data_IF_707049764290
#
_entry.id   IF_707049764290
#
_cell.length_a   1.000
_cell.length_b   1.000
_cell.length_c   1.000
_cell.angle_alpha   90.00
_cell.angle_beta   90.00
_cell.angle_gamma   90.00
#
_symmetry.space_group_name_H-M   'P 1'
#
loop_
_entity.id
_entity.type
_entity.pdbx_description
1 polymer ?
#
# COMPACT_ATOMS: atom_id res chain seq x y z
N UNK A 1 -13.86 -27.45 9.86
CA UNK A 1 -12.29 -27.56 10.38
C UNK A 1 -13.19 -26.46 11.43
N UNK A 2 -13.24 -26.64 12.86
CA UNK A 2 -13.19 -25.40 13.91
C UNK A 2 -12.38 -24.45 14.51
N UNK A 3 -12.42 -23.05 14.26
CA UNK A 3 -11.27 -22.47 14.91
C UNK A 3 -11.42 -22.27 16.31
N UNK A 4 -10.37 -22.62 16.85
CA UNK A 4 -9.66 -22.58 18.27
C UNK A 4 -9.70 -20.98 18.92
N UNK A 5 -9.97 -20.68 19.69
CA UNK A 5 -10.16 -19.48 20.44
C UNK A 5 -8.72 -18.95 20.31
N UNK A 6 -7.74 -19.95 20.96
CA UNK A 6 -6.36 -19.97 20.34
C UNK A 6 -5.77 -19.21 19.03
N UNK A 7 -6.16 -20.25 18.47
CA UNK A 7 -5.75 -19.77 17.01
C UNK A 7 -6.34 -18.34 16.51
N UNK A 8 -7.83 -17.94 17.59
CA UNK A 8 -8.02 -17.01 16.63
C UNK A 8 -7.31 -15.29 17.37
N UNK A 9 -6.64 -15.50 18.56
CA UNK A 9 -5.80 -14.38 19.19
C UNK A 9 -4.76 -13.95 18.34
N UNK A 10 -4.18 -15.61 18.14
CA UNK A 10 -2.61 -15.36 17.39
C UNK A 10 -3.34 -14.84 16.01
N UNK A 11 -4.15 -15.13 14.81
CA UNK A 11 -4.71 -14.22 13.71
C UNK A 11 -4.81 -13.28 14.22
N UNK A 12 -5.72 -12.20 15.46
CA UNK A 12 -5.78 -11.13 15.36
C UNK A 12 -4.46 -10.68 16.02
N UNK A 13 -3.92 -10.81 16.71
CA UNK A 13 -2.19 -10.67 17.11
C UNK A 13 -1.56 -10.34 15.80
N UNK A 14 -1.56 -11.30 14.52
CA UNK A 14 -0.38 -11.17 13.47
C UNK A 14 -0.88 -10.83 12.52
N UNK A 15 -2.47 -10.52 12.04
CA UNK A 15 -3.05 -10.18 10.77
C UNK A 15 -2.82 -8.51 10.86
N UNK A 16 -2.10 -8.29 9.48
CA UNK A 16 -1.91 -6.85 9.69
C UNK A 16 -0.61 -6.96 9.84
N UNK A 17 0.23 -7.24 10.30
CA UNK A 17 1.98 -7.31 11.42
C UNK A 17 2.80 -8.18 10.19
N UNK A 18 2.20 -9.34 9.55
CA UNK A 18 2.60 -10.26 8.69
C UNK A 18 1.87 -10.18 7.35
N UNK A 19 2.94 -11.00 6.28
CA UNK A 19 1.94 -12.08 5.20
C UNK A 19 1.09 -12.89 5.66
N UNK A 20 0.04 -13.19 4.61
CA UNK A 20 -0.82 -14.33 5.47
C UNK A 20 -0.31 -15.32 4.86
N UNK A 21 0.85 -15.40 4.18
CA UNK A 21 1.56 -16.73 3.60
C UNK A 21 2.32 -17.14 5.47
N UNK A 22 3.11 -16.22 6.02
CA UNK A 22 3.38 -16.31 6.78
C UNK A 22 3.06 -17.19 8.29
N UNK A 23 1.41 -16.21 8.61
CA UNK A 23 0.23 -16.95 9.51
C UNK A 23 -0.39 -18.08 9.02
N UNK A 24 -0.49 -18.64 7.79
CA UNK A 24 -0.69 -19.53 7.15
C UNK A 24 0.11 -20.73 7.75
N UNK A 25 1.62 -20.53 7.71
CA UNK A 25 2.53 -21.46 8.78
C UNK A 25 2.51 -21.55 9.98
N UNK A 26 2.48 -20.47 10.07
CA UNK A 26 2.08 -20.58 12.22
C UNK A 26 1.05 -21.32 12.01
N UNK A 27 -0.20 -21.48 11.93
CA UNK A 27 -1.48 -21.70 12.46
C UNK A 27 -1.57 -23.17 11.77
N UNK A 28 -0.63 -23.65 10.36
CA UNK A 28 -0.65 -25.05 9.97
C UNK A 28 -2.17 -24.99 9.20
N UNK A 29 -2.57 -23.57 8.49
CA UNK A 29 -3.90 -23.63 7.80
C UNK A 29 -3.61 -23.04 6.38
N UNK A 30 -4.28 -23.09 5.64
CA UNK A 30 -4.22 -22.53 4.08
C UNK A 30 -4.33 -20.89 4.27
N UNK A 31 -3.55 -20.46 3.12
CA UNK A 31 -3.93 -18.93 3.44
C UNK A 31 -5.58 -18.53 3.08
N UNK A 32 -6.30 -19.53 2.29
CA UNK A 32 -7.25 -19.31 1.93
C UNK A 32 -8.43 -18.95 3.26
N UNK A 33 -7.85 -20.02 4.20
CA UNK A 33 -8.54 -20.43 5.41
C UNK A 33 -8.65 -19.35 6.61
N UNK A 34 -7.20 -18.32 6.29
CA UNK A 34 -6.71 -17.23 7.11
C UNK A 34 -7.35 -15.92 6.74
N UNK A 35 -7.36 -15.86 5.32
CA UNK A 35 -8.35 -14.96 4.70
C UNK A 35 -9.54 -14.52 5.14
N UNK A 36 -10.48 -15.84 5.00
CA UNK A 36 -11.88 -15.63 4.75
C UNK A 36 -12.10 -15.72 6.49
N UNK A 37 -11.18 -16.25 7.76
CA UNK A 37 -11.38 -16.15 8.77
C UNK A 37 -10.98 -14.74 9.63
N UNK A 38 -10.11 -14.26 9.02
CA UNK A 38 -9.94 -12.53 9.33
C UNK A 38 -10.97 -11.66 8.67
N UNK A 39 -11.20 -11.88 7.50
CA UNK A 39 -12.72 -10.92 7.12
C UNK A 39 -13.83 -11.17 7.79
N UNK A 40 -14.01 -12.39 8.40
CA UNK A 40 -15.28 -12.51 9.44
C UNK A 40 -15.36 -12.09 10.83
N UNK A 41 -13.96 -12.24 11.25
CA UNK A 41 -13.70 -11.02 12.23
C UNK A 41 -13.60 -9.92 11.99
N UNK A 42 -13.62 -9.28 11.03
CA UNK A 42 -13.68 -8.33 10.58
C UNK A 42 -12.15 -7.63 10.35
N UNK A 43 -11.58 -8.33 10.61
CA UNK A 43 -9.70 -7.86 10.13
C UNK A 43 -9.20 -7.35 9.42
N UNK A 44 -8.75 -6.16 9.11
CA UNK A 44 -7.99 -5.60 7.73
C UNK A 44 -6.74 -5.95 8.08
N UNK A 45 -5.75 -5.82 7.08
CA UNK A 45 -4.45 -5.63 6.81
C UNK A 45 -4.18 -4.21 6.78
N UNK A 46 -3.03 -4.45 7.94
CA UNK A 46 -2.57 -2.90 8.15
C UNK A 46 -1.91 -2.43 6.56
N UNK A 47 -2.48 -1.63 6.31
CA UNK A 47 -1.98 -1.72 4.65
C UNK A 47 -0.42 -0.35 5.28
N UNK A 48 0.58 -1.27 4.97
CA UNK A 48 1.69 -1.00 5.71
C UNK A 48 2.36 0.08 4.38
N UNK A 49 1.98 1.66 4.36
CA UNK A 49 2.50 2.27 3.59
C UNK A 49 3.84 2.76 4.24
N UNK A 50 5.04 3.10 4.08
CA UNK A 50 5.60 3.76 4.99
C UNK A 50 5.43 5.22 4.40
N UNK A 51 6.68 6.23 5.40
CA UNK A 51 6.67 6.95 5.25
C UNK A 51 6.97 7.73 3.58
N UNK A 52 8.02 6.87 3.43
CA UNK A 52 8.53 7.20 1.98
C UNK A 52 7.54 7.30 1.15
N UNK A 53 7.09 5.90 0.93
CA UNK A 53 5.87 5.52 -0.36
C UNK A 53 4.70 6.34 -0.05
N UNK A 54 4.18 7.47 1.01
CA UNK A 54 3.36 8.29 1.19
C UNK A 54 4.23 9.67 0.85
N UNK A 55 5.08 10.05 1.22
CA UNK A 55 6.31 11.35 0.27
C UNK A 55 6.19 10.78 -0.82
N UNK A 56 6.20 10.08 -1.87
CA UNK A 56 6.21 9.71 -3.32
C UNK A 56 5.05 9.91 -3.51
N UNK A 57 3.77 9.60 -2.88
CA UNK A 57 2.33 9.77 -3.42
C UNK A 57 2.11 11.15 -3.27
N UNK A 58 2.45 12.11 -2.09
CA UNK A 58 2.01 13.74 -1.99
C UNK A 58 3.19 13.85 -3.13
N UNK A 59 3.99 13.48 -3.28
CA UNK A 59 4.89 14.60 -4.19
C UNK A 59 4.28 14.24 -5.77
N UNK A 60 4.59 13.14 -6.09
CA UNK A 60 4.42 12.46 -7.53
C UNK A 60 3.24 12.31 -7.81
N UNK A 61 1.88 11.72 -6.91
CA UNK A 61 0.24 11.07 -7.56
C UNK A 61 0.04 12.31 -8.48
N UNK A 62 -0.15 13.57 -8.32
CA UNK A 62 -0.54 14.59 -9.13
C UNK A 62 -0.14 14.58 -10.82
N UNK A 63 1.04 14.55 -10.95
CA UNK A 63 1.43 14.75 -12.53
C UNK A 63 2.41 13.30 -12.61
N UNK A 64 2.64 12.29 -11.81
CA UNK A 64 3.60 11.44 -12.35
C UNK A 64 2.20 10.84 -13.56
N UNK A 65 2.72 10.22 -14.36
CA UNK A 65 1.85 8.74 -15.48
C UNK A 65 2.13 7.88 -13.77
N UNK A 66 1.29 6.72 -14.63
CA UNK A 66 0.89 5.46 -14.21
C UNK A 66 2.23 4.79 -14.19
N UNK A 67 3.14 4.85 -15.21
CA UNK A 67 4.04 3.79 -15.15
C UNK A 67 5.26 4.30 -14.67
N UNK A 68 5.58 5.47 -14.17
CA UNK A 68 6.24 6.43 -13.15
C UNK A 68 5.84 6.29 -11.75
N UNK A 69 4.71 6.15 -11.33
CA UNK A 69 4.42 5.75 -9.99
C UNK A 69 4.46 4.60 -9.87
N UNK A 70 4.48 3.16 -10.97
CA UNK A 70 4.93 1.92 -10.40
C UNK A 70 6.49 1.65 -10.38
N UNK A 71 6.89 2.51 -11.40
CA UNK A 71 8.67 2.16 -11.15
C UNK A 71 8.92 2.78 -9.76
N UNK A 72 8.15 3.90 -9.59
CA UNK A 72 8.53 4.55 -8.14
C UNK A 72 8.18 3.66 -6.75
N UNK A 73 7.36 3.33 -7.07
CA UNK A 73 6.44 2.18 -5.73
C UNK A 73 6.33 0.87 -6.43
N UNK A 74 7.69 0.26 -6.77
CA UNK A 74 7.67 -1.46 -6.90
C UNK A 74 7.16 -2.32 -6.29
N UNK A 75 6.34 -2.24 -5.17
CA UNK A 75 6.14 -3.25 -4.07
C UNK A 75 4.71 -2.92 -4.41
N UNK A 76 4.08 -1.92 -4.73
CA UNK A 76 2.24 -1.26 -4.74
C UNK A 76 1.62 -1.95 -6.41
N UNK A 77 0.82 -2.10 -6.01
CA UNK A 77 0.06 -2.24 -7.47
C UNK A 77 -0.75 -0.92 -7.58
N UNK A 78 -1.31 -0.40 -8.84
CA UNK A 78 -1.82 0.76 -9.41
C UNK A 78 -2.98 0.70 -8.32
N UNK A 79 -3.89 -0.54 -8.23
CA UNK A 79 -4.67 -0.47 -6.97
C UNK A 79 -4.71 0.06 -6.10
N UNK A 80 -3.46 -0.38 -5.21
CA UNK A 80 -3.26 0.03 -4.37
C UNK A 80 -3.10 1.67 -3.57
N UNK A 81 -2.24 2.11 -4.75
CA UNK A 81 -1.70 3.20 -4.87
C UNK A 81 -2.87 4.39 -5.09
N UNK A 82 -3.64 4.29 -6.13
CA UNK A 82 -5.27 5.33 -5.64
C UNK A 82 -5.92 4.63 -4.96
N UNK A 83 -6.22 4.00 -4.22
CA UNK A 83 -6.99 3.64 -2.64
C UNK A 83 -6.09 4.48 -1.84
N UNK A 84 -4.66 4.52 -1.63
CA UNK A 84 -4.38 5.13 -1.10
C UNK A 84 -3.89 6.61 -1.59
N UNK A 85 -3.82 6.94 -2.69
CA UNK A 85 -4.25 8.63 -3.10
C UNK A 85 -5.33 9.17 -2.61
N UNK A 86 -6.30 8.08 -2.55
CA UNK A 86 -8.09 8.41 -2.60
C UNK A 86 -7.84 8.98 -1.27
N UNK A 87 -7.56 8.36 0.02
CA UNK A 87 -7.58 8.17 1.31
C UNK A 87 -7.02 9.45 1.60
N UNK A 88 -5.71 9.53 0.97
CA UNK A 88 -4.86 11.19 1.27
C UNK A 88 -5.75 12.22 0.50
N UNK A 89 -6.88 12.11 -0.17
CA UNK A 89 -6.77 13.27 -0.84
C UNK A 89 -6.53 13.71 -2.39
N UNK A 90 -5.40 13.11 -2.70
CA UNK A 90 -4.73 13.67 -3.62
C UNK A 90 -5.19 13.35 -5.33
N UNK A 91 -5.30 14.25 -5.61
CA UNK A 91 -6.07 14.08 -7.02
C UNK A 91 -4.48 13.78 -8.55
N UNK A 92 -5.37 13.47 -9.13
CA UNK A 92 -4.63 13.53 -10.62
C UNK A 92 -4.55 14.91 -11.91
N UNK A 93 -3.89 15.16 -12.03
CA UNK A 93 -3.74 16.40 -13.50
C UNK A 93 -3.21 16.08 -14.86
N UNK A 94 -3.59 15.96 -15.70
CA UNK A 94 -3.21 15.67 -17.02
C UNK A 94 -2.15 16.96 -17.91
N UNK A 95 -2.07 17.97 -17.28
CA UNK A 95 -1.01 18.91 -17.49
C UNK A 95 -1.05 20.05 -16.67
N UNK A 96 -0.01 20.41 -16.21
CA UNK A 96 1.07 21.37 -15.53
C UNK A 96 0.18 23.03 -15.64
N UNK A 97 -0.10 23.63 -14.55
CA UNK A 97 -0.93 25.15 -14.82
C UNK A 97 0.11 26.49 -15.40
N UNK A 98 1.54 25.50 -15.28
CA UNK A 98 2.33 27.11 -15.51
C UNK A 98 3.53 25.90 -15.65
N UNK A 99 4.82 27.05 -15.99
CA UNK A 99 6.43 26.30 -16.26
C UNK A 99 6.60 26.31 -14.57
N UNK A 100 6.16 26.90 -13.72
CA UNK A 100 7.17 26.47 -12.55
C UNK A 100 6.57 25.53 -11.64
N UNK A 101 5.71 25.15 -11.59
CA UNK A 101 4.75 23.80 -11.00
C UNK A 101 5.41 22.82 -11.91
N UNK A 102 5.55 22.87 -13.41
CA UNK A 102 6.47 21.31 -14.24
C UNK A 102 8.07 21.75 -13.35
N UNK A 103 8.82 22.47 -13.50
CA UNK A 103 10.16 22.42 -12.98
C UNK A 103 9.70 22.01 -11.14
N UNK A 104 9.06 22.39 -10.43
CA UNK A 104 9.04 21.88 -8.94
C UNK A 104 9.24 20.23 -9.14
N UNK A 105 8.10 20.33 -10.09
CA UNK A 105 7.95 18.57 -10.42
C UNK A 105 9.15 17.62 -10.86
N UNK A 106 10.27 18.15 -12.39
CA UNK A 106 11.11 17.85 -11.89
C UNK A 106 12.52 17.71 -11.19
N UNK A 107 12.39 18.72 -10.36
CA UNK A 107 13.50 18.70 -9.01
C UNK A 107 12.79 17.75 -8.39
N UNK A 108 11.46 18.01 -7.78
CA UNK A 108 11.29 16.41 -7.06
C UNK A 108 11.57 14.90 -7.44
N UNK A 109 11.33 15.10 -8.62
CA UNK A 109 11.69 13.08 -9.46
C UNK A 109 13.50 13.36 -9.23
N UNK A 110 14.27 14.47 -9.05
CA UNK A 110 15.72 14.27 -9.03
C UNK A 110 16.32 14.17 -7.53
N UNK A 111 15.50 14.30 -6.80
CA UNK A 111 15.46 13.78 -5.79
C UNK A 111 15.16 12.56 -4.83
N UNK A 112 14.54 11.54 -5.43
CA UNK A 112 14.34 10.29 -5.25
C UNK A 112 14.91 9.73 -6.64
N UNK A 113 15.60 9.95 -7.80
CA UNK A 113 16.26 9.23 -8.26
C UNK A 113 17.79 9.26 -8.11
N UNK A 114 18.48 10.11 -7.56
CA UNK A 114 19.67 10.34 -7.01
C UNK A 114 19.42 8.86 -5.80
N UNK A 115 20.92 8.36 -6.24
CA UNK A 115 21.46 7.21 -5.56
C UNK A 115 22.88 7.71 -4.65
#
# INVERSE_FOLDING_TARGET
MKWLPEEVEVLKKLYGKKPAREIAKILRRSMYSIEKKARSLGLHRQDYWTKEEIEILEQHYTYASKEELLELLPKRTWNAIQNKAKQLGLKRRTRFKNEQDFKEYLESLRKVVEF
#
